data_IF_570893897832
#
_entry.id   IF_570893897832
#
_cell.length_a   1.000
_cell.length_b   1.000
_cell.length_c   1.000
_cell.angle_alpha   90.00
_cell.angle_beta   90.00
_cell.angle_gamma   90.00
#
_symmetry.space_group_name_H-M   'P 1'
#
loop_
_entity.id
_entity.type
_entity.pdbx_description
1 polymer ?
#
# COMPACT_ATOMS: atom_id res chain seq x y z
N UNK A 1 -12.08 -1.65 -6.03
CA UNK A 1 -10.55 -1.88 -6.47
C UNK A 1 -10.34 -3.12 -7.37
N UNK A 2 -11.88 -3.78 -6.49
CA UNK A 2 -11.30 -5.46 -7.02
C UNK A 2 -11.09 -5.93 -8.73
N UNK A 3 -12.10 -4.88 -9.33
CA UNK A 3 -11.66 -5.65 -10.80
C UNK A 3 -10.78 -4.52 -11.73
N UNK A 4 -10.32 -3.59 -10.86
CA UNK A 4 -9.30 -2.59 -11.62
C UNK A 4 -7.73 -3.65 -11.98
N UNK A 5 -7.72 -3.91 -10.56
CA UNK A 5 -6.26 -4.90 -10.10
C UNK A 5 -6.24 -6.32 -10.75
N UNK A 6 -5.34 -6.50 -11.41
CA UNK A 6 -5.28 -8.04 -12.27
C UNK A 6 -4.43 -8.78 -10.93
N UNK A 7 -4.72 -8.53 -9.55
CA UNK A 7 -4.05 -9.16 -8.62
C UNK A 7 -4.98 -9.46 -7.66
N UNK A 8 -4.51 -10.47 -6.81
CA UNK A 8 -5.70 -10.75 -5.58
C UNK A 8 -4.99 -10.72 -4.16
N UNK A 9 -3.88 -10.51 -4.38
CA UNK A 9 -2.65 -10.71 -3.64
C UNK A 9 -1.27 -9.82 -3.52
N UNK A 10 -0.88 -9.19 -2.62
CA UNK A 10 0.63 -7.99 -3.41
C UNK A 10 1.46 -8.56 -2.11
N UNK A 11 2.41 -7.94 -2.54
CA UNK A 11 3.70 -7.88 -1.46
C UNK A 11 4.00 -6.68 -1.10
N UNK A 12 4.42 -6.66 0.29
CA UNK A 12 4.29 -5.25 1.28
C UNK A 12 5.61 -5.31 1.75
N UNK A 13 6.84 -4.89 1.66
CA UNK A 13 7.80 -5.31 2.19
C UNK A 13 7.92 -4.86 3.99
N UNK A 14 7.70 -5.81 4.94
CA UNK A 14 7.75 -5.63 6.45
C UNK A 14 8.86 -4.75 6.81
N UNK A 15 8.65 -4.30 7.96
CA UNK A 15 9.59 -3.78 8.93
C UNK A 15 10.97 -4.88 9.51
N UNK A 16 10.28 -6.10 9.61
CA UNK A 16 10.94 -6.68 10.45
C UNK A 16 10.31 -8.19 9.85
N UNK A 17 11.17 -8.84 9.93
CA UNK A 17 10.83 -10.20 9.32
C UNK A 17 9.54 -10.95 10.00
N UNK A 18 9.71 -10.68 10.92
CA UNK A 18 8.73 -11.35 12.43
C UNK A 18 7.04 -10.95 11.66
N UNK A 19 7.07 -9.88 10.77
CA UNK A 19 5.72 -9.45 10.64
C UNK A 19 5.29 -10.45 8.89
N UNK A 20 4.21 -9.92 8.58
CA UNK A 20 3.75 -11.32 7.53
C UNK A 20 3.87 -10.07 6.38
N UNK A 21 4.21 -9.95 5.20
CA UNK A 21 4.60 -9.26 3.91
C UNK A 21 3.36 -9.61 2.84
N UNK A 22 2.44 -10.45 2.94
CA UNK A 22 1.77 -10.66 1.66
C UNK A 22 0.07 -10.92 2.11
N UNK A 23 -0.69 -9.94 1.88
CA UNK A 23 -1.76 -9.15 1.85
C UNK A 23 -2.79 -9.43 0.90
N UNK A 24 -3.85 -9.69 0.81
CA UNK A 24 -5.13 -9.27 -0.22
C UNK A 24 -5.76 -7.83 -0.22
N UNK A 25 -6.14 -8.00 -1.54
CA UNK A 25 -6.88 -6.66 -2.06
C UNK A 25 -8.12 -6.74 -1.39
N UNK A 26 -8.67 -8.26 -0.28
CA UNK A 26 -9.81 -7.91 0.22
C UNK A 26 -10.24 -7.33 1.80
N UNK A 27 -9.04 -7.68 1.87
CA UNK A 27 -8.57 -6.92 3.93
C UNK A 27 -8.22 -5.63 3.67
N UNK A 28 -8.16 -4.68 4.81
CA UNK A 28 -7.93 -3.68 5.11
C UNK A 28 -6.26 -3.34 4.94
N UNK A 29 -5.57 -2.80 3.91
CA UNK A 29 -4.11 -2.60 3.48
C UNK A 29 -3.50 -2.06 4.92
N UNK A 30 -2.44 -2.85 4.96
CA UNK A 30 -1.50 -1.98 6.23
C UNK A 30 -1.17 -0.34 5.68
N UNK A 31 -0.42 0.23 6.72
CA UNK A 31 0.25 1.39 6.06
C UNK A 31 0.82 1.27 4.84
N UNK A 32 0.46 2.36 4.08
CA UNK A 32 1.63 2.62 2.76
C UNK A 32 2.92 3.19 3.33
N UNK A 33 4.01 3.18 2.68
CA UNK A 33 4.85 3.51 2.97
C UNK A 33 5.88 4.68 2.14
N UNK A 34 6.65 5.25 2.49
CA UNK A 34 7.49 6.07 1.51
C UNK A 34 8.72 5.47 0.42
N UNK A 35 9.06 3.65 0.65
CA UNK A 35 9.72 2.58 0.42
C UNK A 35 8.47 1.45 -0.87
N UNK A 36 9.08 0.95 -1.35
CA UNK A 36 8.51 0.46 -2.26
C UNK A 36 9.41 -0.96 -2.81
N UNK A 37 9.79 -1.80 -1.91
CA UNK A 37 10.60 -2.98 -2.74
C UNK A 37 9.97 -4.19 -3.26
N UNK A 38 10.92 -5.02 -4.19
CA UNK A 38 10.13 -5.98 -5.03
C UNK A 38 10.52 -7.00 -3.56
N UNK A 39 10.04 -8.27 -4.09
CA UNK A 39 10.02 -9.58 -3.33
C UNK A 39 11.46 -10.06 -3.26
N UNK A 40 11.90 -9.80 -2.08
CA UNK A 40 13.63 -9.97 -1.99
C UNK A 40 13.20 -11.95 -2.39
N UNK A 41 14.57 -12.58 -3.02
CA UNK A 41 14.49 -14.08 -3.47
C UNK A 41 14.43 -14.91 -2.20
N UNK A 42 14.71 -13.86 -0.62
CA UNK A 42 15.51 -14.46 0.25
C UNK A 42 14.07 -14.55 1.55
N UNK A 43 12.97 -14.22 0.66
CA UNK A 43 11.90 -14.18 1.41
C UNK A 43 11.22 -15.52 2.27
N UNK A 44 11.17 -15.64 3.52
CA UNK A 44 10.43 -16.63 3.63
C UNK A 44 9.11 -16.32 3.93
N UNK A 45 8.22 -17.52 4.08
CA UNK A 45 6.49 -16.97 4.09
C UNK A 45 6.62 -17.02 5.86
N UNK A 46 5.66 -16.07 6.05
CA UNK A 46 5.04 -15.83 7.32
C UNK A 46 3.66 -16.69 7.49
N UNK A 47 3.21 -17.24 9.01
CA UNK A 47 2.50 -18.00 8.98
C UNK A 47 1.07 -17.15 9.06
N UNK A 48 1.34 -15.97 9.52
CA UNK A 48 -0.27 -14.70 8.82
C UNK A 48 -0.08 -14.38 7.53
N UNK A 49 0.77 -14.62 6.64
CA UNK A 49 0.42 -14.09 5.23
C UNK A 49 -0.30 -14.84 4.50
N UNK A 50 -1.11 -13.63 3.76
CA UNK A 50 -2.61 -14.36 3.13
C UNK A 50 -2.87 -15.43 2.08
N UNK A 51 -0.95 -15.62 1.78
CA UNK A 51 -1.37 -16.96 0.84
C UNK A 51 -0.21 -17.38 0.79
N UNK A 52 0.58 -18.25 -0.01
CA UNK A 52 1.55 -19.22 -0.02
C UNK A 52 2.20 -18.03 -1.58
N UNK A 53 3.50 -18.15 -1.47
CA UNK A 53 4.67 -17.23 -2.32
C UNK A 53 4.23 -18.00 -3.55
N UNK A 54 3.51 -17.41 -4.72
CA UNK A 54 3.43 -17.64 -5.68
C UNK A 54 3.88 -16.78 -6.40
N UNK A 55 4.29 -17.46 -8.03
CA UNK A 55 5.17 -16.98 -8.78
C UNK A 55 4.48 -15.10 -9.06
N UNK A 56 3.43 -14.95 -9.27
CA UNK A 56 2.74 -13.43 -9.57
C UNK A 56 2.54 -12.88 -8.71
N UNK A 57 3.42 -13.11 -7.34
CA UNK A 57 3.35 -11.98 -6.23
C UNK A 57 4.50 -10.82 -6.79
N UNK A 58 3.55 -9.49 -6.54
CA UNK A 58 4.78 -8.28 -6.60
C UNK A 58 4.51 -7.18 -5.54
N UNK A 59 4.74 -6.38 -5.80
CA UNK A 59 4.46 -5.13 -4.86
C UNK A 59 3.26 -4.59 -5.97
N UNK A 60 2.51 -3.77 -5.21
CA UNK A 60 1.55 -2.53 -5.83
C UNK A 60 2.37 -1.26 -6.27
N UNK A 61 2.25 -0.81 -7.79
CA UNK A 61 2.52 -0.28 -7.98
C UNK A 61 2.42 1.13 -7.99
N UNK A 62 3.15 2.49 -7.68
CA UNK A 62 2.92 3.79 -7.71
C UNK A 62 1.68 4.28 -7.65
N UNK A 63 0.91 3.86 -8.29
CA UNK A 63 -0.25 4.29 -8.87
C UNK A 63 -1.73 3.65 -8.06
N UNK A 64 -1.30 2.32 -7.72
CA UNK A 64 -2.07 1.33 -6.81
C UNK A 64 -1.69 1.96 -5.61
N UNK A 65 -0.78 2.48 -5.23
CA UNK A 65 -0.74 2.42 -3.91
C UNK A 65 -1.09 4.07 -3.95
N UNK A 66 -1.41 4.80 -4.45
CA UNK A 66 -2.01 6.20 -4.54
C UNK A 66 -3.48 6.07 -4.28
N UNK A 67 -3.80 4.76 -4.53
CA UNK A 67 -5.31 4.94 -5.05
C UNK A 67 -5.67 4.24 -3.56
N UNK A 68 -5.11 3.21 -2.35
CA UNK A 68 -5.14 3.27 -1.52
C UNK A 68 -5.42 4.35 -0.15
N UNK A 69 -4.07 5.27 -0.71
CA UNK A 69 -4.17 6.40 -0.01
C UNK A 69 -5.03 7.84 -0.72
N UNK A 70 -6.60 7.14 -1.18
CA UNK A 70 -7.21 7.95 -1.80
C UNK A 70 -7.45 9.30 -2.24
N UNK A 71 -5.97 9.08 -3.45
CA UNK A 71 -5.82 9.74 -4.34
C UNK A 71 -6.53 9.90 -5.67
N UNK A 72 -7.60 10.90 -6.38
CA UNK A 72 -8.13 11.05 -7.53
C UNK A 72 -7.68 10.33 -8.42
N UNK A 73 -8.20 9.50 -9.56
CA UNK A 73 -7.59 8.81 -10.84
C UNK A 73 -6.78 9.33 -11.62
N UNK A 74 -7.17 10.85 -11.66
CA UNK A 74 -6.46 12.22 -12.43
C UNK A 74 -5.58 12.97 -11.48
N UNK A 75 -5.31 12.72 -10.69
CA UNK A 75 -4.53 13.27 -10.05
C UNK A 75 -2.59 12.89 -10.83
N UNK A 76 -2.43 14.07 -10.89
CA UNK A 76 -1.10 14.53 -11.94
C UNK A 76 -0.11 14.46 -10.78
N UNK A 77 0.60 12.77 -10.97
CA UNK A 77 2.28 13.10 -10.01
C UNK A 77 3.23 13.24 -10.90
N UNK A 78 3.85 14.73 -10.43
CA UNK A 78 5.36 14.72 -10.68
C UNK A 78 6.59 14.46 -10.45
N UNK A 79 7.35 14.20 -11.12
CA UNK A 79 8.80 13.79 -10.17
C UNK A 79 9.32 12.31 -10.11
N UNK A 80 10.79 11.81 -9.69
CA UNK A 80 11.21 10.71 -9.77
C UNK A 80 10.38 10.01 -9.06
N UNK A 81 10.45 8.58 -9.60
CA UNK A 81 9.63 7.29 -8.99
C UNK A 81 10.11 7.29 -7.41
N UNK A 82 11.33 7.56 -6.34
CA UNK A 82 11.31 7.52 -5.10
C UNK A 82 10.59 8.82 -4.50
N UNK A 83 10.18 10.39 -5.36
CA UNK A 83 9.61 10.91 -4.90
C UNK A 83 7.96 10.66 -4.39
N UNK A 84 7.81 10.25 -5.70
CA UNK A 84 5.91 9.82 -5.57
C UNK A 84 6.17 9.03 -4.38
N UNK A 85 7.11 7.60 -4.37
CA UNK A 85 6.58 7.01 -3.16
C UNK A 85 6.46 7.74 -1.87
N UNK A 86 7.20 8.55 -1.40
CA UNK A 86 7.60 9.17 -0.32
C UNK A 86 6.19 10.05 -0.51
N UNK A 87 5.52 10.88 -1.57
CA UNK A 87 4.87 11.78 -1.19
C UNK A 87 3.34 11.52 -1.27
N UNK A 88 3.43 9.55 -1.83
CA UNK A 88 1.97 8.82 -1.14
C UNK A 88 2.53 7.83 0.25
N UNK A 89 3.77 7.61 0.43
CA UNK A 89 3.74 7.27 1.90
C UNK A 89 3.82 7.71 2.65
N UNK A 90 3.61 9.11 2.69
CA UNK A 90 3.59 9.93 4.42
C UNK A 90 2.20 10.91 3.75
N UNK A 91 1.62 10.87 2.70
CA UNK A 91 -0.07 11.50 2.88
C UNK A 91 -0.78 10.99 3.71
N UNK A 92 -1.29 11.41 4.19
CA UNK A 92 -2.76 11.35 5.03
C UNK A 92 -4.13 10.92 4.38
N UNK A 93 -5.04 9.98 4.37
CA UNK A 93 -5.59 9.45 3.37
C UNK A 93 -7.30 10.80 3.58
N UNK A 94 -7.42 11.27 2.21
CA UNK A 94 -8.43 12.17 2.29
C UNK A 94 -9.50 12.14 3.30
N UNK A 95 -10.22 10.87 3.86
CA UNK A 95 -11.33 9.81 4.33
C UNK A 95 -11.03 10.29 5.78
N UNK A 96 -9.67 10.68 5.80
CA UNK A 96 -9.75 10.51 7.50
C UNK A 96 -9.80 12.05 7.72
N UNK A 97 -9.54 12.96 6.77
CA UNK A 97 -9.66 14.49 7.42
C UNK A 97 -10.70 14.82 7.38
N UNK A 98 -12.34 14.47 7.09
CA UNK A 98 -13.34 14.81 6.56
C UNK A 98 -14.37 14.39 7.90
N UNK A 99 -13.25 13.42 8.76
CA UNK A 99 -13.72 13.23 10.63
C UNK A 99 -13.76 14.06 10.93
N UNK A 100 -12.76 14.44 11.51
CA UNK A 100 -12.06 15.21 12.12
C UNK A 100 -12.25 16.99 12.61
N UNK A 101 -13.27 17.74 11.79
CA UNK A 101 -13.36 18.46 11.88
C UNK A 101 -14.92 19.06 12.65
N UNK A 102 -15.08 18.42 13.24
CA UNK A 102 -16.22 18.67 14.29
C UNK A 102 -14.92 19.43 15.85
N UNK A 103 -15.39 20.92 15.45
CA UNK A 103 -15.01 21.96 16.26
C UNK A 103 -14.78 21.36 18.05
N UNK A 104 -13.40 21.71 18.64
CA UNK A 104 -13.65 21.96 20.52
C UNK A 104 -14.28 23.53 20.20
N UNK A 105 -15.29 23.53 20.24
CA UNK A 105 -16.00 24.92 20.76
C UNK A 105 -15.87 24.62 22.42
N UNK A 106 -15.50 25.35 23.10
CA UNK A 106 -15.19 26.10 24.06
C UNK A 106 -15.86 25.64 25.58
#
# INVERSE_FOLDING_TARGET
>A
MGKELDIEYYYRHPRSYQRRAIFSIYEPSPTIRGVNRPVPKTYRQHPGDACHLKEKLRPLTTRERSYIQTFPKDFIFAGTKSNLEQMIGNAVPIIVISNKCETREK
#
